data_IF_802861831903
#
_entry.id   IF_802861831903
#
_cell.length_a   1.000
_cell.length_b   1.000
_cell.length_c   1.000
_cell.angle_alpha   90.00
_cell.angle_beta   90.00
_cell.angle_gamma   90.00
#
_symmetry.space_group_name_H-M   'P 1'
#
loop_
_entity.id
_entity.type
_entity.pdbx_description
1 polymer ?
#
# COMPACT_ATOMS: atom_id res chain seq x y z
N UNK A 1 21.83 -14.15 -2.84
CA UNK A 1 20.47 -14.53 -2.55
C UNK A 1 19.39 -13.68 -2.22
N UNK A 2 18.73 -13.42 -3.69
CA UNK A 2 17.60 -12.73 -4.11
C UNK A 2 16.26 -13.80 -3.88
N UNK A 3 15.20 -13.85 -2.84
CA UNK A 3 14.13 -14.20 -3.14
C UNK A 3 13.25 -14.17 -4.23
N UNK A 4 12.88 -15.20 -5.02
CA UNK A 4 12.17 -14.85 -6.03
C UNK A 4 10.92 -14.53 -5.97
N UNK A 5 10.54 -13.27 -6.55
CA UNK A 5 9.37 -12.54 -6.32
C UNK A 5 8.33 -13.80 -7.10
N UNK A 6 7.04 -13.69 -6.21
CA UNK A 6 5.76 -13.95 -6.37
C UNK A 6 5.54 -14.01 -8.17
N UNK A 7 5.04 -14.99 -9.08
CA UNK A 7 4.68 -14.39 -10.28
C UNK A 7 3.51 -13.33 -10.43
N UNK A 8 2.63 -13.41 -9.58
CA UNK A 8 1.41 -12.07 -9.27
C UNK A 8 2.24 -11.05 -9.02
N UNK A 9 3.19 -10.09 -8.94
CA UNK A 9 3.63 -9.46 -8.42
C UNK A 9 4.50 -8.39 -9.04
N UNK A 10 4.95 -9.04 -10.21
CA UNK A 10 5.32 -8.49 -11.52
C UNK A 10 5.03 -8.05 -12.76
N UNK A 11 5.31 -7.28 -13.15
CA UNK A 11 4.81 -7.38 -14.58
C UNK A 11 5.28 -7.89 -15.82
N UNK A 12 4.63 -8.60 -16.64
CA UNK A 12 4.79 -9.62 -17.46
C UNK A 12 5.89 -8.83 -18.39
N UNK A 13 7.06 -9.10 -18.91
CA UNK A 13 8.12 -8.57 -19.71
C UNK A 13 7.52 -8.34 -21.04
N UNK A 14 6.66 -9.05 -21.68
CA UNK A 14 5.81 -8.52 -22.95
C UNK A 14 4.35 -7.53 -22.94
N UNK A 15 4.46 -7.08 -21.60
CA UNK A 15 3.08 -6.58 -21.72
C UNK A 15 2.88 -5.27 -22.14
N UNK A 16 2.41 -4.61 -23.08
CA UNK A 16 2.42 -3.49 -23.30
C UNK A 16 1.39 -2.54 -22.77
N UNK A 17 1.57 -1.25 -22.66
CA UNK A 17 0.86 -0.56 -22.05
C UNK A 17 0.75 -0.79 -20.56
N UNK A 18 -1.08 -0.07 -20.23
CA UNK A 18 -0.94 -0.12 -18.55
C UNK A 18 -1.57 -1.33 -17.90
N UNK A 19 -0.66 -1.62 -17.05
CA UNK A 19 -1.02 -3.55 -16.12
C UNK A 19 -1.20 -3.46 -15.05
N UNK A 20 -2.65 -3.74 -14.87
CA UNK A 20 -2.86 -3.13 -13.32
C UNK A 20 -2.18 -4.61 -12.49
N UNK A 21 -0.96 -4.36 -11.57
CA UNK A 21 -0.72 -5.29 -10.83
C UNK A 21 -1.44 -5.31 -9.61
N UNK A 22 -1.86 -6.62 -8.74
CA UNK A 22 -2.56 -6.98 -8.04
C UNK A 22 -1.78 -6.56 -6.75
N UNK A 23 -2.01 -5.77 -5.43
CA UNK A 23 -1.47 -5.49 -4.91
C UNK A 23 -0.31 -4.25 -4.99
N UNK A 24 -0.26 -3.31 -5.57
CA UNK A 24 0.06 -2.09 -6.32
C UNK A 24 -0.14 -0.59 -5.35
N UNK A 25 -1.27 -1.04 -4.52
CA UNK A 25 -2.18 -0.26 -4.41
C UNK A 25 -1.30 0.06 -2.98
N UNK A 26 -1.01 -1.01 -2.15
CA UNK A 26 -0.39 -1.08 -1.12
C UNK A 26 0.56 -0.65 -0.57
N UNK A 27 1.29 0.07 -1.60
CA UNK A 27 2.49 0.80 -1.71
C UNK A 27 2.19 1.95 -1.57
N UNK A 28 1.48 2.59 -2.30
CA UNK A 28 0.68 3.97 -2.95
C UNK A 28 0.29 4.46 -1.67
N UNK A 29 -0.65 3.45 -0.86
CA UNK A 29 -1.60 3.51 0.71
C UNK A 29 -0.65 3.72 1.60
N UNK A 30 0.47 3.07 1.56
CA UNK A 30 1.59 3.06 2.69
C UNK A 30 2.17 4.65 2.35
N UNK A 31 2.39 5.17 1.28
CA UNK A 31 2.73 6.66 1.11
C UNK A 31 1.45 7.43 1.30
N UNK A 32 0.27 7.61 1.38
CA UNK A 32 -0.77 8.33 1.32
C UNK A 32 -0.93 8.07 2.86
N UNK A 33 -0.21 7.71 3.92
CA UNK A 33 -0.39 8.06 5.41
C UNK A 33 0.75 8.75 5.78
N UNK A 34 1.95 8.48 5.07
CA UNK A 34 3.35 9.26 5.35
C UNK A 34 2.72 10.70 4.85
N UNK A 35 2.31 10.93 4.18
CA UNK A 35 2.20 12.23 3.12
C UNK A 35 0.69 12.85 4.02
N UNK A 36 0.10 12.13 4.72
CA UNK A 36 -1.37 12.77 5.80
C UNK A 36 -0.74 13.19 6.94
N UNK A 37 1.03 13.08 7.08
CA UNK A 37 1.44 14.08 8.07
C UNK A 37 2.06 15.18 7.30
N UNK A 38 1.10 16.27 7.51
CA UNK A 38 1.53 17.60 6.82
C UNK A 38 2.85 18.36 6.44
N UNK A 39 4.13 17.52 7.22
CA UNK A 39 5.36 18.39 7.68
C UNK A 39 5.81 17.50 6.21
N UNK A 40 5.33 16.43 5.60
CA UNK A 40 6.06 15.70 4.40
C UNK A 40 5.63 16.28 3.07
N UNK A 41 4.62 16.84 3.23
CA UNK A 41 3.75 17.27 1.85
C UNK A 41 4.53 18.98 1.57
N UNK A 42 4.62 19.67 2.79
CA UNK A 42 4.72 21.20 2.54
C UNK A 42 6.43 21.06 2.89
N UNK A 43 7.13 20.78 3.68
CA UNK A 43 8.47 20.89 4.32
C UNK A 43 9.11 20.15 3.51
N UNK A 44 10.58 20.47 2.67
CA UNK A 44 11.33 19.72 2.25
C UNK A 44 12.36 19.91 3.56
N UNK A 45 13.19 19.02 4.08
CA UNK A 45 14.22 18.83 4.96
C UNK A 45 15.41 19.02 4.39
N UNK A 46 16.47 20.26 4.72
CA UNK A 46 17.44 20.27 4.28
C UNK A 46 18.62 18.53 3.70
N UNK A 47 18.15 18.31 5.42
CA UNK A 47 19.52 16.79 5.36
C UNK A 47 18.36 15.54 5.10
N UNK A 48 18.64 14.21 4.49
CA UNK A 48 17.90 13.19 4.33
C UNK A 48 17.93 12.88 5.15
N UNK A 49 18.55 12.31 6.56
CA UNK A 49 18.61 11.88 7.91
C UNK A 49 17.31 12.73 8.95
N UNK A 50 17.38 14.01 8.34
CA UNK A 50 15.65 14.79 8.69
C UNK A 50 14.50 13.76 8.48
N UNK A 51 14.65 13.92 7.14
CA UNK A 51 13.30 13.69 6.09
C UNK A 51 12.83 11.69 6.73
N UNK A 52 13.70 11.17 7.02
CA UNK A 52 14.22 9.75 7.38
C UNK A 52 13.37 9.62 9.02
N UNK A 53 14.12 10.28 9.47
CA UNK A 53 13.40 10.84 11.62
C UNK A 53 11.69 10.59 11.74
N UNK A 54 11.41 11.59 10.16
CA UNK A 54 10.16 12.32 9.85
C UNK A 54 9.45 11.12 9.48
N UNK A 55 10.02 10.61 8.50
CA UNK A 55 8.89 9.06 7.78
C UNK A 55 8.50 8.42 9.26
N UNK A 56 10.14 8.15 9.74
CA UNK A 56 9.67 6.89 11.19
C UNK A 56 8.62 7.30 12.15
N UNK A 57 8.84 8.91 12.23
CA UNK A 57 7.96 9.55 13.55
C UNK A 57 6.02 9.21 12.80
N UNK A 58 5.89 9.56 11.48
CA UNK A 58 5.07 9.58 10.96
C UNK A 58 4.22 7.81 11.00
N UNK A 59 5.47 6.78 10.59
CA UNK A 59 4.75 5.19 10.53
C UNK A 59 4.73 5.01 12.29
N UNK A 60 5.53 5.17 13.56
CA UNK A 60 5.27 5.16 14.93
C UNK A 60 3.64 5.46 15.02
N UNK A 61 2.96 6.76 14.60
CA UNK A 61 2.13 7.14 15.16
C UNK A 61 0.91 6.89 14.07
N UNK A 62 1.12 6.19 13.24
CA UNK A 62 0.36 5.56 12.14
C UNK A 62 -0.16 3.94 13.18
N UNK A 63 1.02 3.45 13.28
CA UNK A 63 1.43 1.88 14.08
C UNK A 63 0.26 2.12 15.41
N UNK A 64 0.98 3.17 16.17
CA UNK A 64 -0.04 3.38 17.43
C UNK A 64 -1.48 3.65 17.39
N UNK A 65 -1.96 4.50 17.00
CA UNK A 65 -2.77 4.69 16.34
C UNK A 65 -4.14 3.27 15.57
N UNK A 66 -3.67 2.50 15.12
CA UNK A 66 -4.02 1.32 14.65
C UNK A 66 -4.08 -0.08 15.93
N UNK A 67 -3.40 0.11 16.73
CA UNK A 67 -3.44 -0.51 18.06
C UNK A 67 -4.51 0.11 19.03
N UNK A 68 -4.95 1.16 19.40
CA UNK A 68 -5.68 1.99 19.95
C UNK A 68 -7.09 1.56 19.23
N UNK A 69 -7.09 1.85 18.10
CA UNK A 69 -8.12 1.98 17.62
C UNK A 69 -9.39 0.24 17.60
N UNK A 70 -10.21 0.74 18.10
CA UNK A 70 -11.12 -0.36 18.46
C UNK A 70 -11.55 -1.29 17.08
N UNK A 71 -11.39 -2.74 17.54
CA UNK A 71 -11.88 -3.22 16.05
C UNK A 71 -13.31 -3.25 15.89
N UNK A 72 -13.39 -2.43 14.84
CA UNK A 72 -14.48 -2.38 13.92
C UNK A 72 -14.26 -3.69 13.24
N UNK A 73 -15.47 -4.88 13.61
CA UNK A 73 -15.43 -6.09 12.69
C UNK A 73 -15.57 -5.82 11.11
N UNK A 74 -14.50 -5.76 10.29
CA UNK A 74 -14.63 -5.74 8.80
C UNK A 74 -16.15 -6.47 8.36
N UNK A 75 -17.13 -5.24 7.99
CA UNK A 75 -18.62 -5.60 7.21
C UNK A 75 -18.08 -7.15 6.83
N UNK A 76 -18.89 -8.09 6.51
CA UNK A 76 -18.47 -9.60 6.05
C UNK A 76 -18.35 -9.02 4.11
N UNK A 77 -17.52 -10.18 4.23
CA UNK A 77 -17.16 -9.98 2.83
C UNK A 77 -17.53 -10.26 1.82
N UNK A 78 -18.82 -9.61 1.28
CA UNK A 78 -19.53 -9.95 0.50
C UNK A 78 -18.58 -9.94 -1.25
N UNK A 79 -19.13 -11.37 -1.44
CA UNK A 79 -19.25 -12.06 -2.41
C UNK A 79 -18.50 -11.69 -3.85
N UNK A 80 -17.03 -12.35 -3.54
CA UNK A 80 -15.91 -12.98 -4.53
C UNK A 80 -16.23 -13.83 -5.37
N UNK A 81 -17.83 -13.59 -6.19
CA UNK A 81 -17.86 -14.08 -7.81
C UNK A 81 -17.20 -14.05 -8.34
N UNK A 82 -15.95 -14.92 -9.31
CA UNK A 82 -14.65 -14.86 -9.89
C UNK A 82 -15.59 -14.43 -11.26
N UNK A 83 -15.05 -13.53 -11.63
CA UNK A 83 -15.34 -13.07 -13.20
C UNK A 83 -15.48 -14.09 -14.53
N UNK A 84 -15.00 -15.33 -14.12
CA UNK A 84 -14.53 -16.48 -14.53
C UNK A 84 -15.92 -17.11 -14.99
N UNK A 85 -16.84 -17.83 -14.18
CA UNK A 85 -17.70 -18.31 -14.01
C UNK A 85 -18.71 -17.27 -14.00
N UNK A 86 -19.07 -16.19 -14.47
CA UNK A 86 -20.32 -15.47 -15.22
C UNK A 86 -20.12 -15.70 -16.94
N UNK A 87 -19.11 -16.31 -17.56
CA UNK A 87 -18.94 -16.46 -18.83
C UNK A 87 -19.21 -18.00 -19.00
N UNK A 88 -19.79 -18.89 -18.74
CA UNK A 88 -19.86 -20.14 -18.52
C UNK A 88 -21.38 -20.76 -18.65
N UNK A 89 -22.24 -19.12 -19.05
CA UNK A 89 -23.69 -19.84 -19.26
C UNK A 89 -24.57 -19.23 -20.34
#
# INVERSE_FOLDING_TARGET
MTSPSRPSDARPPDAKGFVVLPRRWVVERSWSWIMRARRHCRDHERLPEMSESLITWARITLMTRRLTRRSSRPAERRDTTPYYLAQAA
#
